data_IF_502598641416
#
_entry.id   IF_502598641416
#
_cell.length_a   1.000
_cell.length_b   1.000
_cell.length_c   1.000
_cell.angle_alpha   90.00
_cell.angle_beta   90.00
_cell.angle_gamma   90.00
#
_symmetry.space_group_name_H-M   'P 1'
#
loop_
_entity.id
_entity.type
_entity.pdbx_description
1 polymer ?
#
# COMPACT_ATOMS: atom_id res chain seq x y z
N UNK A 1 -28.61 10.01 0.63
CA UNK A 1 -27.25 9.78 0.55
C UNK A 1 -26.27 10.10 2.24
N UNK A 2 -26.33 9.58 3.38
CA UNK A 2 -25.63 9.96 4.42
C UNK A 2 -24.24 9.98 4.52
N UNK A 3 -23.66 9.95 3.82
CA UNK A 3 -22.26 9.91 3.92
C UNK A 3 -20.87 11.12 3.50
N UNK A 4 -22.04 12.70 3.74
CA UNK A 4 -21.53 13.87 3.28
C UNK A 4 -20.95 13.89 4.45
N UNK A 5 -21.61 13.82 5.96
CA UNK A 5 -21.18 14.33 7.10
C UNK A 5 -20.13 13.16 8.08
N UNK A 6 -19.79 12.38 7.13
CA UNK A 6 -18.78 11.12 7.80
C UNK A 6 -18.11 11.27 7.15
N UNK A 7 -16.91 11.84 6.94
CA UNK A 7 -15.61 12.38 5.94
C UNK A 7 -14.33 12.11 6.96
N UNK A 8 -14.60 12.27 8.16
CA UNK A 8 -13.32 12.72 8.96
C UNK A 8 -13.21 11.11 9.67
N UNK A 9 -11.94 10.43 9.86
CA UNK A 9 -11.78 9.51 10.27
C UNK A 9 -10.96 9.83 11.93
N UNK A 10 -11.11 9.08 12.64
CA UNK A 10 -10.37 9.27 13.61
C UNK A 10 -8.98 8.53 13.80
N UNK A 11 -8.01 8.73 14.92
CA UNK A 11 -6.47 8.39 14.97
C UNK A 11 -5.81 9.20 15.89
N UNK A 12 -5.04 8.89 16.44
CA UNK A 12 -3.77 9.23 16.85
C UNK A 12 -3.01 10.20 16.48
N UNK A 13 -2.76 11.49 16.99
CA UNK A 13 -2.57 12.71 16.31
C UNK A 13 -0.84 12.17 15.69
N UNK A 14 0.20 11.84 17.10
CA UNK A 14 0.96 11.62 16.83
C UNK A 14 1.63 10.61 15.66
N UNK A 15 0.87 9.48 15.76
CA UNK A 15 0.67 8.60 15.36
C UNK A 15 0.67 8.72 13.69
N UNK A 16 -0.64 9.39 13.03
CA UNK A 16 -0.47 10.28 12.12
C UNK A 16 0.41 10.68 11.06
N UNK A 17 1.07 11.77 12.22
CA UNK A 17 2.79 12.48 11.61
C UNK A 17 3.87 11.49 11.72
N UNK A 18 4.16 10.24 12.35
CA UNK A 18 5.07 9.35 12.23
C UNK A 18 4.44 8.67 10.62
N UNK A 19 3.61 8.58 10.46
CA UNK A 19 2.93 7.76 9.70
C UNK A 19 3.30 8.98 8.27
N UNK A 20 3.32 9.90 8.28
CA UNK A 20 3.22 11.22 7.40
C UNK A 20 2.10 11.10 6.74
N UNK A 21 1.02 10.91 7.56
CA UNK A 21 -0.77 10.49 6.94
C UNK A 21 -1.95 12.36 7.36
N UNK A 22 -1.22 12.51 8.69
CA UNK A 22 -1.61 13.62 9.17
C UNK A 22 -1.78 14.72 8.08
N UNK A 23 -3.26 15.20 7.18
CA UNK A 23 -3.17 15.90 6.61
C UNK A 23 -2.64 16.03 5.38
N UNK A 24 -2.18 14.84 5.07
CA UNK A 24 -1.42 14.32 3.48
C UNK A 24 -2.11 12.53 3.15
N UNK A 25 -2.33 12.59 1.58
CA UNK A 25 -2.95 11.60 1.62
C UNK A 25 -4.71 11.48 1.49
N UNK A 26 -5.42 10.72 1.07
CA UNK A 26 -6.61 10.08 1.40
C UNK A 26 -6.84 9.77 2.31
N UNK A 27 -6.58 9.00 2.74
CA UNK A 27 -6.68 7.61 3.88
C UNK A 27 -7.15 8.32 5.17
N UNK A 28 -6.44 8.49 5.89
CA UNK A 28 -6.62 9.49 7.16
C UNK A 28 -6.14 10.65 7.33
N UNK A 29 -6.16 11.36 6.15
CA UNK A 29 -5.84 13.00 6.06
C UNK A 29 -7.66 13.64 6.30
N UNK A 30 -7.04 14.62 7.87
CA UNK A 30 -8.08 15.29 8.67
C UNK A 30 -8.72 16.20 7.95
N UNK A 31 -7.71 16.84 7.01
CA UNK A 31 -8.35 18.26 6.51
C UNK A 31 -9.25 17.74 5.25
N UNK A 32 -10.36 18.33 5.66
CA UNK A 32 -11.72 17.75 4.89
C UNK A 32 -11.95 18.77 3.64
N UNK A 33 -11.50 19.54 3.69
CA UNK A 33 -11.07 20.54 1.72
C UNK A 33 -9.88 19.93 0.98
N UNK A 34 -8.89 19.87 1.75
CA UNK A 34 -7.67 18.72 1.03
C UNK A 34 -8.18 17.28 0.71
N UNK A 35 -8.66 16.93 1.40
CA UNK A 35 -9.16 15.58 1.24
C UNK A 35 -10.37 15.48 0.15
N UNK A 36 -11.20 16.53 0.02
CA UNK A 36 -11.89 16.53 -1.08
C UNK A 36 -11.74 16.48 -2.43
N UNK A 37 -10.38 17.53 -2.75
CA UNK A 37 -9.32 17.68 -3.33
C UNK A 37 -8.66 16.66 -4.47
N UNK A 38 -7.68 16.06 -2.94
CA UNK A 38 -7.09 14.85 -3.27
C UNK A 38 -8.18 13.62 -3.83
N UNK A 39 -8.64 13.18 -2.89
CA UNK A 39 -10.07 12.46 -3.03
C UNK A 39 -10.87 12.44 -4.95
N UNK A 40 -11.32 13.72 -4.86
CA UNK A 40 -11.24 13.96 -6.66
C UNK A 40 -10.53 13.93 -7.36
N UNK A 41 -9.16 13.62 -7.63
CA UNK A 41 -8.20 13.31 -8.24
C UNK A 41 -8.37 11.97 -8.53
N UNK A 42 -7.94 11.80 -7.18
CA UNK A 42 -7.97 9.93 -7.09
C UNK A 42 -8.94 9.19 -7.65
N UNK A 43 -10.32 9.27 -7.35
CA UNK A 43 -11.21 8.36 -8.14
C UNK A 43 -11.59 9.08 -9.85
N UNK A 44 -11.09 10.57 -10.11
CA UNK A 44 -11.67 10.42 -11.48
C UNK A 44 -10.36 10.48 -12.42
N UNK A 45 -9.62 10.40 -11.80
CA UNK A 45 -8.13 10.17 -12.79
C UNK A 45 -7.42 8.78 -12.79
N UNK A 46 -6.86 8.79 -11.52
CA UNK A 46 -6.18 7.31 -11.74
C UNK A 46 -7.56 6.34 -11.45
N UNK A 47 -9.03 6.15 -10.78
CA UNK A 47 -9.66 4.71 -10.90
C UNK A 47 -10.76 5.23 -11.67
N UNK A 48 -10.69 6.11 -12.98
CA UNK A 48 -11.65 5.50 -13.88
C UNK A 48 -12.12 3.98 -14.29
N UNK A 49 -12.91 4.34 -15.26
CA UNK A 49 -13.62 3.06 -15.65
C UNK A 49 -12.64 2.28 -16.46
N UNK A 50 -11.98 3.03 -16.94
CA UNK A 50 -10.94 2.62 -18.26
C UNK A 50 -9.79 1.80 -18.19
N UNK A 51 -9.25 2.51 -16.83
CA UNK A 51 -8.26 2.04 -16.24
C UNK A 51 -8.87 0.81 -15.47
N UNK A 52 -9.60 0.81 -14.85
CA UNK A 52 -10.30 -0.79 -14.22
C UNK A 52 -10.76 -1.74 -15.87
N UNK A 53 -11.07 -1.38 -16.54
CA UNK A 53 -11.61 -2.30 -17.51
C UNK A 53 -10.08 -2.82 -18.33
N UNK A 54 -8.97 -2.02 -18.07
CA UNK A 54 -7.62 -2.47 -18.42
C UNK A 54 -6.94 -3.07 -17.46
N UNK A 55 -7.24 -2.62 -15.96
CA UNK A 55 -7.15 -3.47 -15.37
C UNK A 55 -7.26 -5.26 -15.34
N UNK A 56 -8.53 -5.17 -14.92
CA UNK A 56 -9.28 -6.57 -15.21
C UNK A 56 -9.47 -7.68 -16.79
N UNK A 57 -9.09 -6.84 -17.72
CA UNK A 57 -8.68 -7.40 -19.41
C UNK A 57 -7.38 -7.89 -19.33
N UNK A 58 -6.04 -7.10 -19.12
CA UNK A 58 -5.15 -8.11 -19.59
C UNK A 58 -4.13 -7.64 -18.69
N UNK A 59 -4.07 -6.81 -17.62
CA UNK A 59 -3.08 -6.33 -16.42
C UNK A 59 -2.74 -7.29 -15.14
N UNK A 60 -3.94 -7.82 -14.84
CA UNK A 60 -3.51 -8.58 -14.44
C UNK A 60 -3.48 -10.28 -14.27
N UNK A 61 -3.49 -10.56 -15.78
CA UNK A 61 -3.33 -11.34 -16.13
C UNK A 61 -1.73 -11.81 -16.28
N UNK A 62 -1.00 -10.70 -17.30
CA UNK A 62 -0.08 -10.61 -17.69
C UNK A 62 1.32 -10.49 -16.68
N UNK A 63 0.60 -9.62 -15.17
CA UNK A 63 1.12 -9.51 -13.54
C UNK A 63 1.35 -10.54 -13.50
N UNK A 64 0.21 -11.58 -13.47
CA UNK A 64 0.44 -12.81 -12.00
C UNK A 64 1.38 -13.81 -13.73
N UNK A 65 1.30 -13.83 -14.49
CA UNK A 65 2.44 -14.96 -15.57
C UNK A 65 3.51 -14.19 -15.16
N UNK A 66 3.70 -13.09 -15.02
CA UNK A 66 5.20 -12.49 -14.90
C UNK A 66 5.98 -13.34 -13.41
N UNK A 67 4.93 -13.10 -12.34
CA UNK A 67 5.36 -13.45 -11.34
C UNK A 67 5.46 -14.91 -10.98
N UNK A 68 4.36 -16.00 -11.59
CA UNK A 68 4.31 -17.17 -11.84
C UNK A 68 5.74 -17.69 -12.64
N UNK A 69 6.08 -17.62 -13.25
CA UNK A 69 7.44 -17.69 -14.19
C UNK A 69 8.49 -17.82 -13.30
N UNK A 70 8.40 -17.26 -12.26
CA UNK A 70 9.19 -16.65 -11.12
C UNK A 70 8.96 -17.74 -9.63
N UNK A 71 8.09 -18.18 -9.49
CA UNK A 71 7.59 -18.97 -8.36
C UNK A 71 8.51 -19.63 -7.67
N UNK A 72 9.78 -20.33 -7.96
CA UNK A 72 10.98 -20.77 -7.22
C UNK A 72 11.29 -19.42 -6.33
N UNK A 73 11.20 -18.30 -6.58
CA UNK A 73 11.79 -17.13 -6.06
C UNK A 73 11.01 -17.03 -4.40
N UNK A 74 9.72 -17.35 -4.87
CA UNK A 74 8.59 -17.72 -3.21
C UNK A 74 8.46 -18.89 -2.57
N UNK A 75 9.43 -19.93 -2.99
CA UNK A 75 9.65 -21.05 -2.28
C UNK A 75 10.15 -21.20 -0.96
N UNK A 76 9.56 -21.36 0.37
CA UNK A 76 10.15 -21.39 1.52
C UNK A 76 10.43 -22.56 2.21
N UNK A 77 10.13 -23.74 1.41
CA UNK A 77 10.25 -24.87 2.12
C UNK A 77 10.27 -26.12 0.53
N UNK A 78 11.16 -27.10 0.42
CA UNK A 78 10.57 -27.94 -0.61
C UNK A 78 8.96 -28.02 -1.13
N UNK A 79 8.63 -27.34 -2.59
CA UNK A 79 7.45 -27.49 -2.69
C UNK A 79 6.02 -26.59 -2.24
N UNK A 80 6.83 -25.86 -1.27
CA UNK A 80 6.13 -25.04 0.01
C UNK A 80 6.56 -23.34 -0.57
N UNK A 81 4.92 -22.93 -1.05
CA UNK A 81 5.34 -21.41 -1.99
C UNK A 81 4.50 -20.72 -0.82
N UNK A 82 5.14 -19.59 -0.52
CA UNK A 82 4.54 -17.76 0.30
C UNK A 82 3.59 -17.31 -0.91
N UNK A 83 2.41 -18.02 -0.30
CA UNK A 83 1.23 -17.60 -1.30
C UNK A 83 0.75 -16.14 -1.11
N UNK A 84 1.06 -15.30 0.22
CA UNK A 84 0.83 -14.38 0.55
C UNK A 84 1.73 -13.41 0.10
N UNK A 85 2.90 -13.69 -0.08
CA UNK A 85 4.15 -12.68 -0.74
C UNK A 85 3.76 -12.99 -2.24
N UNK A 86 3.74 -14.07 -2.99
CA UNK A 86 3.21 -13.88 -4.27
C UNK A 86 2.14 -13.25 -4.81
N UNK A 87 1.12 -13.17 -4.00
CA UNK A 87 0.14 -12.12 -4.39
C UNK A 87 0.26 -10.83 -3.98
N UNK A 88 0.62 -10.46 -2.89
CA UNK A 88 1.57 -8.88 -2.81
C UNK A 88 2.16 -8.71 -4.11
N UNK A 89 3.32 -9.43 -3.99
CA UNK A 89 4.13 -9.25 -5.45
C UNK A 89 3.57 -9.05 -7.11
N UNK A 90 2.27 -9.71 -6.62
CA UNK A 90 1.11 -9.44 -8.39
C UNK A 90 0.45 -8.04 -8.08
N UNK A 91 0.07 -7.66 -6.80
CA UNK A 91 -0.87 -6.64 -6.97
C UNK A 91 0.26 -5.67 -6.72
N UNK A 92 0.79 -5.46 -6.38
CA UNK A 92 2.00 -4.50 -6.50
C UNK A 92 2.51 -4.02 -8.01
N UNK A 93 2.71 -5.59 -8.72
CA UNK A 93 3.32 -5.32 -10.28
C UNK A 93 2.30 -4.27 -10.96
N UNK A 94 0.97 -4.94 -10.54
CA UNK A 94 -0.45 -4.27 -11.36
C UNK A 94 -0.48 -2.87 -10.86
N UNK A 95 -0.08 -2.40 -9.60
CA UNK A 95 -0.11 -1.11 -8.84
C UNK A 95 0.85 -0.14 -9.72
N UNK A 96 2.29 -0.43 -9.92
CA UNK A 96 2.95 0.02 -10.12
C UNK A 96 2.78 0.27 -12.15
N UNK A 97 2.06 -0.74 -12.82
CA UNK A 97 1.30 -0.31 -14.18
C UNK A 97 0.62 0.31 -14.00
N UNK A 98 -0.34 0.20 -13.54
CA UNK A 98 -1.83 1.07 -13.48
C UNK A 98 -1.66 2.84 -13.01
N UNK A 99 -0.76 2.68 -11.86
CA UNK A 99 -0.39 4.10 -11.37
C UNK A 99 0.63 4.58 -11.25
N UNK A 100 1.37 3.87 -11.81
CA UNK A 100 3.34 4.84 -12.18
C UNK A 100 3.54 4.29 -13.47
N UNK A 101 2.35 3.78 -14.70
CA UNK A 101 3.38 3.70 -15.56
C UNK A 101 4.29 3.18 -16.42
N UNK A 102 4.83 2.15 -15.07
CA UNK A 102 5.73 1.31 -14.93
C UNK A 102 5.26 -0.26 -16.07
N UNK A 103 6.00 -0.43 -16.78
CA UNK A 103 5.89 -1.75 -17.70
C UNK A 103 6.20 -3.15 -16.63
N UNK A 104 5.25 -3.71 -17.10
CA UNK A 104 6.00 -5.21 -16.71
C UNK A 104 7.22 -5.89 -16.74
N UNK A 105 8.07 -6.04 -15.83
CA UNK A 105 9.55 -6.59 -15.70
C UNK A 105 10.44 -5.36 -15.24
N UNK A 106 9.86 -4.23 -15.37
CA UNK A 106 11.19 -3.05 -15.37
C UNK A 106 11.60 -3.45 -14.47
N UNK A 107 10.73 -3.75 -13.16
CA UNK A 107 11.47 -3.89 -11.65
C UNK A 107 11.53 -5.16 -11.36
N UNK A 108 12.84 -5.68 -11.07
CA UNK A 108 13.22 -7.58 -11.17
C UNK A 108 12.06 -7.68 -10.04
N UNK A 109 12.14 -9.11 -9.91
CA UNK A 109 11.80 -10.07 -8.67
C UNK A 109 11.87 -9.67 -7.66
N UNK A 110 13.48 -9.54 -7.30
CA UNK A 110 14.01 -9.04 -6.09
C UNK A 110 13.95 -8.08 -5.23
N UNK A 111 13.82 -6.91 -6.35
CA UNK A 111 13.40 -5.86 -5.86
C UNK A 111 11.90 -5.34 -5.25
N UNK A 112 10.96 -6.51 -6.64
CA UNK A 112 9.63 -6.49 -6.00
C UNK A 112 9.11 -6.57 -4.81
N UNK A 113 10.08 -7.70 -4.27
CA UNK A 113 10.09 -8.69 -3.07
C UNK A 113 10.60 -7.59 -1.44
N UNK A 114 11.48 -6.58 -2.05
CA UNK A 114 12.10 -5.87 -1.41
C UNK A 114 11.23 -4.77 -1.11
N UNK A 115 10.80 -4.23 -2.12
CA UNK A 115 9.56 -2.55 -2.11
C UNK A 115 8.35 -3.54 -1.28
N UNK A 116 7.55 -5.12 -2.04
CA UNK A 116 6.68 -5.30 -1.04
C UNK A 116 6.56 -5.56 0.69
N UNK A 117 8.32 -6.13 1.02
CA UNK A 117 8.65 -6.45 1.96
C UNK A 117 7.95 -5.21 2.74
N UNK A 118 9.40 -3.71 2.49
CA UNK A 118 9.13 -2.34 3.09
C UNK A 118 7.55 -1.83 3.00
N UNK A 119 6.58 -2.45 2.33
CA UNK A 119 5.13 -1.48 2.13
C UNK A 119 4.78 -2.92 3.42
N UNK A 120 4.84 -3.76 3.45
CA UNK A 120 4.06 -4.94 4.94
C UNK A 120 4.46 -4.10 6.08
N UNK A 121 5.70 -3.59 5.88
CA UNK A 121 6.64 -3.15 7.38
C UNK A 121 5.63 -1.85 7.59
N UNK A 122 5.80 -1.01 6.77
CA UNK A 122 5.15 0.41 7.03
C UNK A 122 3.37 -0.20 7.20
N UNK A 123 2.87 -1.14 6.82
CA UNK A 123 1.43 -1.76 6.96
C UNK A 123 1.50 -1.67 8.48
N UNK A 124 2.52 -2.59 9.06
CA UNK A 124 2.78 -2.86 10.58
C UNK A 124 2.98 -1.55 11.88
N UNK A 125 3.72 -0.56 10.81
CA UNK A 125 3.57 0.35 12.02
C UNK A 125 2.49 1.81 11.67
N UNK A 126 1.85 1.60 10.85
CA UNK A 126 0.57 1.92 10.73
C UNK A 126 -0.51 1.10 11.79
N UNK A 127 -0.38 0.02 11.97
CA UNK A 127 -1.46 -0.92 12.72
C UNK A 127 -1.11 -0.39 13.98
N UNK A 128 0.52 -0.33 13.96
CA UNK A 128 0.59 0.33 15.74
C UNK A 128 0.21 1.77 16.20
N UNK A 129 0.68 2.67 15.28
CA UNK A 129 0.28 4.05 15.50
C UNK A 129 -0.65 4.78 15.29
N UNK A 130 -1.86 3.55 14.54
CA UNK A 130 -2.84 4.60 14.79
C UNK A 130 -3.44 3.91 16.04
N UNK A 131 -4.05 2.43 16.10
CA UNK A 131 -4.72 1.92 17.13
C UNK A 131 -4.07 2.56 18.74
N UNK A 132 -2.73 2.34 19.01
CA UNK A 132 -1.99 2.35 20.45
C UNK A 132 -2.19 4.09 20.51
N UNK A 133 -2.60 4.27 21.93
CA UNK A 133 -2.89 5.50 22.85
C UNK A 133 -1.14 5.36 22.65
N UNK A 134 -1.10 6.82 22.54
CA UNK A 134 0.93 7.14 22.37
C UNK A 134 1.37 7.01 24.17
N UNK A 135 0.69 6.91 25.27
CA UNK A 135 0.89 6.71 26.30
C UNK A 135 1.62 5.44 26.72
N UNK A 136 1.23 4.07 25.73
CA UNK A 136 2.06 3.21 25.63
C UNK A 136 2.61 2.64 24.63
N UNK A 137 3.08 4.03 23.68
CA UNK A 137 4.00 3.72 22.87
C UNK A 137 5.54 3.35 23.85
N UNK A 138 5.98 2.03 23.70
CA UNK A 138 7.09 1.68 23.96
C UNK A 138 8.64 2.51 22.73
N UNK A 139 9.47 2.78 23.04
CA UNK A 139 10.77 3.71 22.58
C UNK A 139 11.01 2.43 21.74
N UNK A 140 11.17 1.06 21.66
CA UNK A 140 12.28 0.30 21.13
C UNK A 140 11.45 -0.21 20.08
N UNK A 141 9.74 -0.22 20.07
CA UNK A 141 9.12 -0.67 19.05
C UNK A 141 8.52 0.76 18.46
N UNK A 142 8.71 2.09 18.86
CA UNK A 142 8.30 3.10 18.41
C UNK A 142 9.23 3.24 17.34
N UNK A 143 10.69 3.27 17.98
CA UNK A 143 11.87 3.17 16.58
C UNK A 143 12.03 2.72 15.68
N UNK A 144 11.80 1.40 15.76
CA UNK A 144 11.83 -0.30 14.62
C UNK A 144 10.48 0.38 13.85
N UNK A 145 9.76 1.01 14.21
CA UNK A 145 8.40 0.97 13.53
C UNK A 145 8.52 2.77 12.59
N UNK A 146 9.61 3.59 12.99
CA UNK A 146 9.68 4.49 12.47
C UNK A 146 10.52 4.57 11.18
N UNK A 147 11.41 3.80 11.65
CA UNK A 147 12.59 3.12 10.95
C UNK A 147 12.50 2.94 9.57
N UNK A 148 11.18 1.42 10.04
CA UNK A 148 10.59 0.53 8.72
C UNK A 148 9.64 1.80 7.47
N UNK A 149 9.54 3.41 8.43
CA UNK A 149 8.24 4.20 7.59
C UNK A 149 9.90 5.35 6.86
N UNK A 150 10.85 5.67 6.89
CA UNK A 150 11.73 6.13 6.37
C UNK A 150 12.64 5.12 5.37
N UNK A 151 12.62 3.66 5.52
CA UNK A 151 13.62 2.75 4.74
C UNK A 151 12.53 2.80 3.19
#
# INVERSE_FOLDING_TARGET
RNGKNYTLRFGNTLGLEYLGMKNKGIIWNRNIQRWKYQRFNFSQKALNNKLLDNAKKYVSNDAADYILKHLDKYEIETNIIDTMDCLRSITFTITCYLFLELPIGTISIEETKYYVNSIVQYFKAWEYFLLELTQFYDEKQTNKHQNSINN
#
